data_IF_394505153654
#
_entry.id   IF_394505153654
#
_cell.length_a   1.000
_cell.length_b   1.000
_cell.length_c   1.000
_cell.angle_alpha   90.00
_cell.angle_beta   90.00
_cell.angle_gamma   90.00
#
_symmetry.space_group_name_H-M   'P 1'
#
loop_
_entity.id
_entity.type
_entity.pdbx_description
1 polymer ?
#
# COMPACT_ATOMS: atom_id res chain seq x y z
N UNK A 1 71.82 79.06 -4.04
CA UNK A 1 70.60 78.56 -3.73
C UNK A 1 69.22 77.93 -4.69
N UNK A 2 69.22 76.97 -4.63
CA UNK A 2 68.51 75.66 -5.79
C UNK A 2 67.87 75.34 -4.93
N UNK A 3 66.37 75.70 -4.93
CA UNK A 3 65.71 74.63 -4.25
C UNK A 3 65.04 73.24 -5.47
N UNK A 4 65.42 72.39 -4.87
CA UNK A 4 64.79 70.92 -5.29
C UNK A 4 63.21 70.57 -4.87
N UNK A 5 62.15 70.82 -6.24
CA UNK A 5 61.38 70.39 -5.70
C UNK A 5 60.81 69.11 -5.99
N UNK A 6 60.70 67.69 -5.34
CA UNK A 6 60.24 66.80 -5.61
C UNK A 6 58.65 66.36 -5.73
N UNK A 7 58.86 65.94 -6.76
CA UNK A 7 57.30 65.68 -7.00
C UNK A 7 56.67 64.09 -6.76
N UNK A 8 55.74 63.75 -5.74
CA UNK A 8 55.34 62.24 -5.64
C UNK A 8 54.58 62.03 -6.13
N UNK A 9 54.85 60.81 -6.72
CA UNK A 9 53.89 60.50 -7.52
C UNK A 9 52.71 59.02 -6.86
N UNK A 10 51.54 59.63 -6.71
CA UNK A 10 50.48 58.72 -6.22
C UNK A 10 49.94 57.38 -6.87
N UNK A 11 50.47 56.75 -6.67
CA UNK A 11 50.02 55.15 -7.05
C UNK A 11 48.37 54.99 -6.39
N UNK A 12 47.46 55.30 -7.63
CA UNK A 12 46.34 54.94 -6.88
C UNK A 12 45.93 53.33 -7.73
N UNK A 13 46.10 52.46 -6.65
CA UNK A 13 45.72 50.51 -6.72
C UNK A 13 44.09 50.88 -6.72
N UNK A 14 43.68 50.51 -8.09
CA UNK A 14 41.69 50.35 -8.39
C UNK A 14 42.33 48.15 -8.11
N UNK A 15 41.69 48.44 -7.05
CA UNK A 15 41.75 47.27 -6.59
C UNK A 15 39.71 46.77 -7.36
N UNK A 16 39.71 45.89 -8.35
CA UNK A 16 38.83 45.27 -9.29
C UNK A 16 38.04 44.12 -8.13
N UNK A 17 37.29 43.97 -7.55
CA UNK A 17 36.58 42.78 -6.72
C UNK A 17 35.68 42.12 -7.60
N UNK A 18 36.28 41.23 -8.31
CA UNK A 18 35.84 40.49 -9.01
C UNK A 18 34.90 39.43 -7.98
N UNK A 19 33.46 39.57 -8.08
CA UNK A 19 32.78 38.91 -7.35
C UNK A 19 32.47 37.37 -8.39
N UNK A 20 33.26 36.91 -7.90
CA UNK A 20 32.64 35.44 -8.57
C UNK A 20 31.84 34.54 -8.04
N UNK A 21 30.12 34.98 -9.24
CA UNK A 21 29.56 34.37 -8.67
C UNK A 21 29.32 33.15 -8.83
N UNK A 22 29.41 32.34 -7.60
CA UNK A 22 29.20 30.48 -7.37
C UNK A 22 27.85 30.83 -8.11
N UNK A 23 27.68 30.15 -9.24
CA UNK A 23 26.57 29.17 -10.07
C UNK A 23 26.82 28.13 -8.56
N UNK A 24 25.35 28.12 -7.66
CA UNK A 24 25.03 27.59 -7.39
C UNK A 24 24.66 26.36 -7.60
N UNK A 25 24.73 24.96 -7.19
CA UNK A 25 24.11 24.17 -8.23
C UNK A 25 22.84 24.02 -7.72
N UNK A 26 21.62 23.87 -8.15
CA UNK A 26 20.07 23.77 -7.73
C UNK A 26 20.35 23.09 -6.65
N UNK A 27 19.40 23.17 -5.57
CA UNK A 27 19.26 21.84 -4.53
C UNK A 27 18.30 20.80 -5.44
N UNK A 28 18.73 19.34 -4.89
CA UNK A 28 18.19 18.12 -5.36
C UNK A 28 16.38 18.61 -5.72
N UNK A 29 16.08 19.32 -5.03
CA UNK A 29 15.25 19.64 -5.18
C UNK A 29 14.28 20.55 -6.24
N UNK A 30 15.24 21.62 -6.33
CA UNK A 30 15.09 22.44 -7.52
C UNK A 30 15.83 22.21 -8.93
N UNK A 31 16.32 21.11 -8.88
CA UNK A 31 16.57 20.16 -10.65
C UNK A 31 15.30 20.09 -11.67
N UNK A 32 15.76 20.16 -12.52
CA UNK A 32 14.19 20.38 -13.52
C UNK A 32 14.47 19.02 -13.95
N UNK A 33 13.20 18.10 -13.82
CA UNK A 33 13.32 16.44 -14.30
C UNK A 33 13.56 16.17 -15.92
N UNK A 34 15.23 15.97 -16.36
CA UNK A 34 15.52 15.72 -18.05
C UNK A 34 14.10 15.32 -18.81
N UNK A 35 13.91 14.58 -18.44
CA UNK A 35 12.94 13.32 -19.26
C UNK A 35 11.16 13.09 -18.71
N UNK A 36 10.52 13.19 -19.78
CA UNK A 36 9.16 12.78 -19.33
C UNK A 36 8.49 11.89 -18.35
N UNK A 37 7.63 11.68 -17.69
CA UNK A 37 7.08 11.22 -16.35
C UNK A 37 6.61 9.75 -16.65
N UNK A 38 7.22 8.87 -16.33
CA UNK A 38 6.05 7.63 -16.69
C UNK A 38 4.88 7.11 -16.05
N UNK A 39 3.74 6.76 -16.44
CA UNK A 39 2.48 6.75 -16.17
C UNK A 39 2.12 6.02 -14.74
N UNK A 40 2.82 5.29 -14.07
CA UNK A 40 2.92 4.33 -12.85
C UNK A 40 2.00 5.37 -11.92
N UNK A 41 1.34 4.54 -10.64
CA UNK A 41 1.09 5.02 -9.59
C UNK A 41 1.85 4.61 -8.73
N UNK A 42 2.68 3.18 -8.73
CA UNK A 42 3.64 2.93 -7.77
C UNK A 42 5.14 3.44 -7.31
N UNK A 43 5.13 4.19 -6.38
CA UNK A 43 6.63 5.26 -5.72
C UNK A 43 7.75 4.43 -6.23
N UNK A 44 7.84 3.06 -5.99
CA UNK A 44 8.72 2.15 -6.11
C UNK A 44 9.27 2.33 -8.13
N UNK A 45 8.25 2.26 -8.99
CA UNK A 45 8.70 2.16 -10.47
C UNK A 45 9.17 3.79 -10.87
N UNK A 46 8.58 4.89 -9.77
CA UNK A 46 9.05 6.33 -10.49
C UNK A 46 10.07 6.54 -9.52
N UNK A 47 10.82 7.58 -10.46
CA UNK A 47 12.39 8.44 -9.97
C UNK A 47 11.86 9.39 -9.02
N UNK A 48 12.82 9.49 -8.00
CA UNK A 48 12.76 10.69 -7.10
C UNK A 48 12.02 11.74 -7.50
N UNK A 49 12.51 12.19 -9.01
CA UNK A 49 11.94 13.17 -9.26
C UNK A 49 10.34 13.13 -9.79
N UNK A 50 9.89 12.76 -10.34
CA UNK A 50 8.49 11.97 -10.80
C UNK A 50 8.03 12.37 -9.50
N UNK A 51 8.15 11.63 -8.08
CA UNK A 51 7.40 11.52 -7.12
C UNK A 51 7.62 12.51 -6.10
N UNK A 52 8.41 13.27 -6.41
CA UNK A 52 9.13 14.88 -6.49
C UNK A 52 7.42 15.81 -6.66
N UNK A 53 7.46 15.72 -7.94
CA UNK A 53 6.93 16.55 -9.29
C UNK A 53 5.11 15.99 -9.48
N UNK A 54 4.91 14.93 -8.62
CA UNK A 54 3.86 14.33 -8.80
C UNK A 54 3.08 15.03 -7.09
N UNK A 55 4.02 15.19 -6.03
CA UNK A 55 3.34 15.70 -4.60
C UNK A 55 3.64 17.15 -4.67
N UNK A 56 4.09 17.87 -5.31
CA UNK A 56 4.70 19.44 -5.81
C UNK A 56 2.80 19.75 -6.90
N UNK A 57 2.25 18.74 -7.73
CA UNK A 57 0.95 18.53 -8.49
C UNK A 57 -0.03 18.07 -7.71
N UNK A 58 -0.21 17.98 -6.40
CA UNK A 58 -1.45 17.73 -5.85
C UNK A 58 -1.22 16.18 -5.09
N UNK A 59 -0.38 15.33 -5.93
CA UNK A 59 -0.56 13.95 -5.29
C UNK A 59 -0.45 14.07 -4.03
N UNK A 60 -1.05 14.77 -2.52
CA UNK A 60 -0.48 14.30 -1.56
C UNK A 60 -0.79 13.02 -0.60
N UNK A 61 -1.72 12.34 -1.20
CA UNK A 61 -2.02 11.21 -0.60
C UNK A 61 -1.14 9.56 -1.13
N UNK A 62 -0.84 8.90 -0.06
CA UNK A 62 -0.37 7.53 -0.11
C UNK A 62 -0.94 6.46 0.16
N UNK A 63 -1.16 5.51 -0.39
CA UNK A 63 -2.01 4.31 -0.33
C UNK A 63 -0.56 3.55 0.58
N UNK A 64 -0.56 2.37 1.24
CA UNK A 64 0.08 1.41 2.22
C UNK A 64 -0.44 0.28 2.04
N UNK A 65 -0.25 -1.12 1.39
CA UNK A 65 -1.20 -1.82 1.29
C UNK A 65 -0.12 -2.72 2.06
N UNK A 66 -0.61 -3.60 3.15
CA UNK A 66 -0.07 -4.81 4.15
C UNK A 66 -0.32 -6.27 3.86
N UNK A 67 0.28 -6.72 2.84
CA UNK A 67 -0.18 -8.28 2.37
C UNK A 67 -0.05 -9.27 3.58
N UNK A 68 0.92 -10.07 3.01
CA UNK A 68 1.62 -11.31 3.81
C UNK A 68 1.99 -12.48 3.22
N UNK A 69 2.79 -13.45 3.41
CA UNK A 69 3.21 -14.86 3.42
C UNK A 69 2.89 -15.71 3.76
N UNK A 70 1.60 -16.50 3.63
CA UNK A 70 1.26 -17.77 4.58
C UNK A 70 0.58 -18.51 3.60
N UNK A 71 0.33 -20.15 4.76
CA UNK A 71 -0.47 -20.88 3.60
C UNK A 71 -2.30 -20.89 3.17
N UNK A 72 -2.25 -21.00 2.30
CA UNK A 72 -3.72 -20.73 1.42
C UNK A 72 -4.61 -22.40 1.16
N UNK A 73 -3.84 -23.61 1.80
CA UNK A 73 -4.09 -24.53 1.27
C UNK A 73 -3.27 -25.11 -0.24
N UNK A 74 -4.06 -25.78 -0.79
CA UNK A 74 -3.27 -26.70 -1.73
C UNK A 74 -3.30 -26.14 -3.00
N UNK A 75 -3.93 -25.21 -3.26
CA UNK A 75 -4.20 -23.99 -4.69
C UNK A 75 -3.31 -23.22 -5.09
N UNK A 76 -3.57 -22.29 -4.02
CA UNK A 76 -3.16 -21.14 -3.92
C UNK A 76 -1.96 -20.13 -3.25
N UNK A 77 -0.80 -20.03 -4.11
CA UNK A 77 0.47 -19.75 -3.65
C UNK A 77 0.40 -18.55 -2.36
N UNK A 78 1.18 -18.77 -1.82
CA UNK A 78 1.67 -17.98 -0.55
C UNK A 78 1.47 -16.51 -0.17
N UNK A 79 1.44 -15.88 -1.24
CA UNK A 79 1.75 -14.77 -1.66
C UNK A 79 0.55 -14.08 -2.06
N UNK A 80 -0.83 -14.85 -1.79
CA UNK A 80 -2.14 -14.43 -1.86
C UNK A 80 -2.62 -13.30 -1.52
N UNK A 81 -2.57 -12.04 -0.55
CA UNK A 81 -2.80 -11.16 -0.34
C UNK A 81 -2.03 -9.86 -1.11
N UNK A 82 -0.78 -10.43 -1.45
CA UNK A 82 0.31 -9.46 -2.11
C UNK A 82 -0.11 -9.48 -3.29
N UNK A 83 -0.76 -10.24 -3.91
CA UNK A 83 -1.22 -10.31 -5.85
C UNK A 83 -2.74 -9.85 -5.66
N UNK A 84 -3.45 -9.77 -4.94
CA UNK A 84 -5.19 -9.61 -4.25
C UNK A 84 -4.56 -7.73 -4.10
N UNK A 85 -3.76 -7.44 -3.50
CA UNK A 85 -3.31 -5.66 -3.03
C UNK A 85 -2.65 -5.11 -4.37
N UNK A 86 -2.28 -6.24 -5.16
CA UNK A 86 -1.30 -5.37 -6.17
C UNK A 86 -2.35 -4.99 -7.44
N UNK A 87 -3.82 -6.20 -7.48
CA UNK A 87 -4.96 -5.89 -8.04
C UNK A 87 -5.56 -4.41 -7.69
N UNK A 88 -6.02 -4.40 -6.50
CA UNK A 88 -7.15 -3.70 -6.03
C UNK A 88 -6.26 -2.31 -5.56
N UNK A 89 -5.00 -1.90 -5.33
CA UNK A 89 -4.59 -1.01 -4.70
C UNK A 89 -4.80 0.00 -6.68
N UNK A 90 -4.85 -0.30 -7.13
CA UNK A 90 -4.39 1.09 -8.58
C UNK A 90 -6.11 1.03 -8.62
N UNK A 91 -7.11 0.40 -8.50
CA UNK A 91 -8.16 0.64 -8.62
C UNK A 91 -8.97 2.07 -7.39
N UNK A 92 -8.40 1.73 -5.86
CA UNK A 92 -8.15 2.53 -5.14
C UNK A 92 -7.58 3.67 -5.47
N UNK A 93 -6.74 3.75 -6.16
CA UNK A 93 -5.75 5.66 -6.31
C UNK A 93 -6.61 5.89 -6.67
N UNK A 94 -7.42 5.31 -8.27
CA UNK A 94 -7.64 5.54 -9.49
C UNK A 94 -8.93 6.43 -8.48
N UNK A 95 -9.82 5.81 -7.95
CA UNK A 95 -10.95 6.21 -7.17
C UNK A 95 -10.75 7.95 -6.06
N UNK A 96 -9.36 7.72 -5.74
CA UNK A 96 -9.32 8.62 -4.50
C UNK A 96 -8.83 9.68 -5.98
N UNK A 97 -7.99 9.54 -6.64
CA UNK A 97 -7.77 10.48 -7.57
C UNK A 97 -6.52 11.16 -6.87
N UNK A 98 -5.74 11.67 -6.08
CA UNK A 98 -4.63 12.38 -5.86
C UNK A 98 -3.46 11.67 -5.16
N UNK A 99 -3.51 9.85 -5.33
CA UNK A 99 -2.94 9.09 -4.82
C UNK A 99 -1.88 8.15 -5.55
N UNK A 100 -0.54 8.67 -4.95
CA UNK A 100 0.34 7.69 -5.06
C UNK A 100 0.19 5.93 -4.45
N UNK A 101 1.14 5.23 -4.54
CA UNK A 101 0.72 3.73 -4.18
C UNK A 101 2.08 3.37 -3.31
N UNK A 102 2.39 3.27 -2.06
CA UNK A 102 3.50 2.10 -2.04
C UNK A 102 4.08 1.07 -2.03
N UNK A 103 5.22 0.40 -2.33
CA UNK A 103 5.60 -0.92 -1.89
C UNK A 103 5.13 -1.35 -1.28
N UNK A 104 4.26 -2.82 -1.50
CA UNK A 104 3.29 -4.10 -0.94
C UNK A 104 4.44 -3.74 0.22
N UNK A 105 4.10 -3.93 1.90
CA UNK A 105 4.55 -4.66 2.86
C UNK A 105 3.98 -5.91 2.98
N UNK A 106 4.83 -6.45 2.32
CA UNK A 106 4.67 -8.39 2.37
C UNK A 106 4.96 -8.72 3.81
N UNK A 107 5.69 -8.27 4.45
CA UNK A 107 6.14 -9.54 5.91
C UNK A 107 5.16 -8.71 6.91
N UNK A 108 4.40 -9.78 7.34
CA UNK A 108 3.86 -8.89 8.28
C UNK A 108 3.53 -10.35 9.44
N UNK A 109 2.86 -9.93 10.06
CA UNK A 109 2.18 -11.10 11.52
C UNK A 109 1.29 -11.87 11.22
N UNK A 110 1.87 -13.59 11.19
CA UNK A 110 1.09 -14.56 10.36
C UNK A 110 0.67 -15.48 11.41
N UNK A 111 1.27 -15.43 12.47
CA UNK A 111 1.28 -16.48 13.88
C UNK A 111 2.61 -16.01 14.67
N UNK A 112 2.67 -17.19 15.71
CA UNK A 112 3.79 -16.88 16.57
C UNK A 112 4.98 -18.15 15.97
N UNK A 113 6.29 -17.38 15.99
CA UNK A 113 7.32 -18.42 15.65
C UNK A 113 7.68 -18.69 16.62
N UNK A 114 7.93 -18.40 17.96
CA UNK A 114 8.56 -19.20 18.91
C UNK A 114 7.61 -19.31 20.05
N UNK A 115 7.84 -20.30 21.09
CA UNK A 115 8.78 -21.55 21.18
C UNK A 115 8.25 -22.57 19.74
N UNK A 116 7.11 -22.29 19.53
CA UNK A 116 6.75 -23.68 18.71
C UNK A 116 5.68 -22.58 17.99
N UNK A 117 5.63 -22.87 16.61
CA UNK A 117 5.33 -22.52 15.59
C UNK A 117 3.73 -22.70 15.31
N UNK A 118 2.67 -21.65 15.73
CA UNK A 118 1.10 -21.49 15.58
C UNK A 118 0.52 -20.85 14.42
N UNK A 119 -0.75 -20.62 14.42
CA UNK A 119 -1.34 -20.25 13.31
C UNK A 119 -1.15 -20.77 11.79
N UNK A 120 -0.81 -19.74 10.93
CA UNK A 120 -0.23 -19.80 9.58
C UNK A 120 1.23 -20.42 10.30
N UNK A 121 2.31 -20.06 10.43
CA UNK A 121 3.52 -20.44 11.06
C UNK A 121 3.58 -21.91 11.12
N UNK A 122 2.29 -22.90 11.20
CA UNK A 122 2.31 -23.94 11.31
C UNK A 122 2.81 -24.93 9.88
N UNK A 123 2.64 -24.09 9.04
CA UNK A 123 2.98 -24.54 7.55
C UNK A 123 3.91 -24.03 6.83
N UNK A 124 5.19 -24.56 6.19
CA UNK A 124 6.22 -24.21 5.47
C UNK A 124 5.54 -23.17 4.58
N UNK A 125 6.78 -22.47 4.40
CA UNK A 125 6.70 -21.28 3.40
C UNK A 125 6.03 -19.74 4.15
N UNK A 126 4.54 -20.02 5.05
CA UNK A 126 4.94 -18.83 5.81
C UNK A 126 5.70 -18.21 6.58
N UNK A 127 5.71 -17.05 6.21
CA UNK A 127 6.69 -15.98 7.00
C UNK A 127 6.26 -14.67 8.29
N UNK A 128 6.29 -14.87 9.04
CA UNK A 128 5.87 -13.66 10.12
C UNK A 128 6.63 -12.90 11.05
N UNK A 129 5.97 -11.70 11.14
CA UNK A 129 7.05 -10.55 12.32
C UNK A 129 6.15 -10.80 13.15
N UNK A 130 6.91 -10.55 14.51
CA UNK A 130 6.77 -9.73 15.77
C UNK A 130 5.55 -8.71 15.40
N UNK A 131 4.52 -8.68 16.31
CA UNK A 131 3.74 -7.63 16.40
C UNK A 131 4.44 -5.99 16.43
N UNK A 132 5.37 -5.45 17.30
CA UNK A 132 6.62 -4.76 17.55
C UNK A 132 7.00 -3.79 15.98
N UNK A 133 7.87 -5.52 15.69
CA UNK A 133 8.66 -5.01 14.66
C UNK A 133 7.74 -4.59 13.23
N UNK A 134 6.47 -4.94 13.21
CA UNK A 134 5.66 -4.69 12.10
C UNK A 134 5.31 -3.21 12.27
N UNK A 135 4.75 -3.00 13.84
CA UNK A 135 4.26 -1.81 13.68
C UNK A 135 5.58 -0.85 13.59
N UNK A 136 7.04 -1.09 14.43
CA UNK A 136 8.29 -0.36 13.63
C UNK A 136 8.29 -0.02 12.51
N UNK A 137 8.06 -1.05 11.54
CA UNK A 137 8.35 -1.07 9.98
C UNK A 137 7.36 0.03 9.50
N UNK A 138 5.85 -0.15 9.74
CA UNK A 138 4.82 0.53 9.38
C UNK A 138 5.08 2.10 10.37
N UNK A 139 5.54 2.77 11.02
CA UNK A 139 6.03 3.81 11.69
C UNK A 139 6.97 4.24 10.87
N UNK A 140 7.63 4.01 10.36
CA UNK A 140 9.21 4.41 10.01
C UNK A 140 8.33 5.02 8.42
N UNK A 141 7.97 3.88 7.66
CA UNK A 141 7.20 3.75 6.55
C UNK A 141 6.53 5.05 6.49
N UNK A 142 5.54 5.89 7.41
CA UNK A 142 4.58 6.26 7.49
C UNK A 142 5.01 7.89 7.85
N UNK A 143 6.53 7.67 8.36
CA UNK A 143 7.04 8.87 8.77
C UNK A 143 8.00 9.64 7.39
N UNK A 144 8.64 8.44 7.18
CA UNK A 144 9.22 8.89 5.47
C UNK A 144 8.43 9.41 4.57
N UNK A 145 7.13 9.48 4.44
CA UNK A 145 6.02 9.90 3.42
C UNK A 145 5.51 11.47 3.71
N UNK A 146 5.60 11.12 5.28
CA UNK A 146 5.27 12.63 5.67
C UNK A 146 6.44 13.93 5.54
N UNK A 147 7.14 13.37 5.15
CA UNK A 147 8.71 14.06 5.47
C UNK A 147 9.28 14.40 3.62
N UNK A 148 8.65 13.84 3.08
CA UNK A 148 8.57 14.13 1.59
C UNK A 148 7.38 14.80 1.27
N UNK A 149 6.25 15.15 2.02
CA UNK A 149 5.17 16.13 1.91
C UNK A 149 3.87 15.40 1.52
N UNK A 150 3.68 13.85 1.82
CA UNK A 150 2.33 13.56 1.69
C UNK A 150 1.82 13.83 2.78
N UNK A 151 0.45 14.34 2.91
CA UNK A 151 -0.70 14.60 3.69
C UNK A 151 -1.44 13.58 4.40
N UNK A 152 -1.97 13.02 3.33
CA UNK A 152 -2.75 11.69 3.76
C UNK A 152 -1.72 10.74 3.45
N UNK A 153 -1.92 9.38 4.73
CA UNK A 153 -1.23 8.58 4.71
C UNK A 153 -1.82 7.32 4.98
N UNK A 154 -2.35 6.58 3.80
CA UNK A 154 -3.54 5.48 3.81
C UNK A 154 -3.34 3.89 4.31
N UNK A 155 -3.99 3.69 5.40
CA UNK A 155 -3.33 1.82 5.38
C UNK A 155 -4.14 1.12 5.23
N UNK A 156 -3.73 0.19 4.66
CA UNK A 156 -4.66 -1.39 4.57
C UNK A 156 -4.10 -2.31 4.71
N UNK A 157 -5.41 -3.42 5.34
CA UNK A 157 -4.27 -4.47 4.99
C UNK A 157 -5.68 -5.87 4.66
N UNK A 158 -4.59 -6.86 4.03
CA UNK A 158 -5.59 -7.65 3.52
C UNK A 158 -5.79 -9.56 4.09
N UNK A 159 -4.81 -9.32 5.55
CA UNK A 159 -4.60 -10.01 6.30
C UNK A 159 -5.09 -9.34 7.87
N UNK A 160 -6.01 -10.37 8.49
CA UNK A 160 -6.67 -10.14 10.06
C UNK A 160 -5.53 -9.90 10.99
N UNK A 161 -4.13 -10.51 10.79
CA UNK A 161 -3.03 -10.32 12.02
C UNK A 161 -2.99 -9.04 11.72
N UNK A 162 -2.46 -7.91 10.46
CA UNK A 162 -2.17 -6.70 10.23
C UNK A 162 -3.35 -5.55 11.15
N UNK A 163 -4.42 -6.28 11.02
CA UNK A 163 -5.63 -4.94 11.52
C UNK A 163 -4.94 -3.85 12.99
N UNK A 164 -4.50 -4.97 13.54
CA UNK A 164 -4.41 -4.03 14.96
C UNK A 164 -2.90 -2.96 14.96
N UNK A 165 -1.55 -3.76 14.71
CA UNK A 165 -0.51 -3.00 14.35
C UNK A 165 -0.93 -1.82 13.52
N UNK A 166 -1.41 -1.86 12.09
CA UNK A 166 -2.17 -0.39 11.56
C UNK A 166 -2.94 0.53 12.08
N UNK A 167 -4.09 -0.28 13.29
CA UNK A 167 -4.46 1.02 13.86
C UNK A 167 -3.65 1.68 15.26
N UNK A 168 -2.73 0.70 15.66
CA UNK A 168 -1.95 1.19 17.07
C UNK A 168 -1.04 2.34 16.14
N UNK A 169 -0.43 2.24 14.95
CA UNK A 169 0.36 3.10 13.84
C UNK A 169 -0.45 4.46 14.40
N UNK A 170 -1.28 4.20 13.26
CA UNK A 170 -2.14 5.30 12.99
C UNK A 170 -2.41 6.52 14.48
N UNK A 171 -3.29 5.61 15.06
CA UNK A 171 -3.46 6.33 16.81
C UNK A 171 -2.48 6.94 16.87
N UNK A 172 -1.21 6.06 17.22
CA UNK A 172 0.24 6.99 18.30
C UNK A 172 1.05 7.90 17.15
N UNK A 173 0.81 7.87 15.51
CA UNK A 173 1.54 9.13 14.91
C UNK A 173 0.16 9.93 14.70
N UNK A 174 -1.00 10.03 14.45
CA UNK A 174 -1.75 10.95 14.79
C UNK A 174 -1.87 11.59 16.16
N UNK A 175 -1.89 11.05 17.13
CA UNK A 175 -1.55 11.75 17.95
C UNK A 175 -0.68 12.29 18.20
N UNK A 176 0.96 12.13 18.00
CA UNK A 176 2.05 12.77 17.91
C UNK A 176 2.23 13.70 16.77
N UNK A 177 1.44 13.94 15.88
CA UNK A 177 1.25 14.89 14.82
C UNK A 177 0.64 15.90 15.33
N UNK A 178 -0.24 16.08 16.01
CA UNK A 178 -1.27 16.51 16.54
C UNK A 178 -0.77 18.18 17.18
N UNK A 179 0.57 17.42 17.87
CA UNK A 179 1.23 18.14 19.09
C UNK A 179 2.90 18.87 18.77
N UNK A 180 2.96 18.51 17.38
CA UNK A 180 4.29 19.16 16.40
C UNK A 180 3.49 20.44 15.61
N UNK A 181 4.48 21.32 15.97
CA UNK A 181 4.21 22.62 15.01
C UNK A 181 3.86 22.11 13.62
N UNK A 182 1.96 22.80 13.11
CA UNK A 182 1.58 22.41 12.08
C UNK A 182 1.80 22.90 10.68
N UNK A 183 3.42 21.97 10.42
CA UNK A 183 4.09 22.46 9.29
C UNK A 183 4.03 21.59 8.08
N UNK A 184 3.02 20.18 8.31
CA UNK A 184 2.29 19.14 6.98
C UNK A 184 1.27 19.10 7.12
N UNK A 185 0.49 19.56 8.62
CA UNK A 185 -1.01 18.72 8.36
C UNK A 185 -0.89 17.37 8.31
N UNK A 186 0.00 16.34 8.16
CA UNK A 186 -0.63 15.05 7.82
C UNK A 186 -1.23 13.87 8.65
N UNK A 187 -1.46 13.30 8.05
CA UNK A 187 -2.64 12.55 8.95
C UNK A 187 -2.12 10.90 8.63
N UNK A 188 -2.51 9.63 9.42
CA UNK A 188 -2.73 8.28 9.49
C UNK A 188 -4.24 7.96 8.98
N UNK A 189 -4.35 7.22 8.12
CA UNK A 189 -6.22 7.24 7.99
C UNK A 189 -5.65 4.88 7.67
N UNK A 190 -6.10 4.91 8.86
CA UNK A 190 -6.74 3.23 9.28
C UNK A 190 -7.67 3.23 8.20
N UNK A 191 -8.21 2.00 7.45
CA UNK A 191 -9.51 2.07 7.05
C UNK A 191 -9.38 0.28 7.22
N UNK A 192 -10.45 0.13 8.13
CA UNK A 192 -10.84 -1.58 8.33
C UNK A 192 -11.41 -1.46 7.25
N UNK A 193 -12.25 -0.61 6.72
CA UNK A 193 -13.51 -1.23 5.83
C UNK A 193 -12.87 -1.50 4.18
N UNK A 194 -11.58 -1.36 4.12
CA UNK A 194 -11.10 -2.67 3.33
C UNK A 194 -11.08 -3.94 3.74
N UNK A 195 -11.23 -4.59 4.55
CA UNK A 195 -10.64 -5.73 5.12
C UNK A 195 -11.77 -6.06 6.14
N UNK A 196 -12.99 -4.82 7.16
CA UNK A 196 -13.66 -5.75 7.37
C UNK A 196 -14.93 -6.46 6.68
N UNK A 197 -15.20 -7.89 7.14
CA UNK A 197 -16.12 -8.52 6.76
C UNK A 197 -16.47 -8.44 5.12
N UNK A 198 -15.97 -10.04 5.01
CA UNK A 198 -16.57 -10.91 3.77
C UNK A 198 -18.01 -10.24 3.26
N UNK A 199 -18.79 -10.06 4.14
CA UNK A 199 -20.07 -9.67 3.58
C UNK A 199 -19.89 -8.85 2.39
N UNK A 200 -19.13 -7.77 2.16
CA UNK A 200 -19.08 -7.33 0.93
C UNK A 200 -18.72 -7.94 -0.46
N UNK A 201 -18.00 -9.06 -0.09
CA UNK A 201 -17.88 -9.99 -1.16
C UNK A 201 -19.08 -11.06 -1.50
N UNK A 202 -19.56 -11.52 -0.62
CA UNK A 202 -20.88 -12.28 -0.65
C UNK A 202 -21.87 -11.11 -1.42
N UNK A 203 -22.36 -10.37 -1.18
CA UNK A 203 -22.82 -9.48 -1.50
C UNK A 203 -22.89 -9.21 -2.75
N UNK A 204 -21.60 -8.68 -3.13
CA UNK A 204 -21.41 -8.61 -4.83
C UNK A 204 -21.58 -10.03 -5.09
N UNK A 205 -21.00 -10.87 -5.06
CA UNK A 205 -21.02 -11.84 -5.80
C UNK A 205 -22.58 -12.69 -6.36
N UNK A 206 -23.27 -12.68 -4.94
CA UNK A 206 -24.73 -12.83 -5.43
C UNK A 206 -25.48 -11.66 -6.01
N UNK A 207 -24.67 -10.26 -5.91
CA UNK A 207 -25.41 -9.51 -7.17
C UNK A 207 -25.10 -9.71 -8.77
N UNK A 208 -23.92 -10.74 -8.67
CA UNK A 208 -23.75 -11.35 -10.04
C UNK A 208 -24.14 -12.51 -10.56
N UNK A 209 -25.03 -13.31 -9.90
CA UNK A 209 -25.48 -14.69 -9.85
C UNK A 209 -25.07 -15.64 -9.25
N UNK A 210 -23.79 -15.57 -8.42
CA UNK A 210 -22.66 -16.43 -7.78
C UNK A 210 -23.27 -16.68 -6.97
N UNK A 211 -23.94 -17.42 -6.39
CA UNK A 211 -24.23 -18.60 -4.74
C UNK A 211 -23.10 -19.30 -4.61
N UNK A 212 -22.75 -19.21 -3.77
CA UNK A 212 -21.61 -20.03 -2.79
C UNK A 212 -22.62 -21.11 -1.46
N UNK A 213 -21.96 -22.37 -1.99
CA UNK A 213 -22.71 -23.02 -1.19
C UNK A 213 -21.85 -22.99 0.27
N UNK A 214 -22.80 -22.65 1.58
CA UNK A 214 -22.48 -22.41 2.77
C UNK A 214 -21.67 -23.70 3.37
N UNK A 215 -20.78 -24.81 3.22
CA UNK A 215 -20.26 -25.43 4.38
C UNK A 215 -20.16 -25.48 5.84
N UNK A 216 -20.60 -24.09 5.98
CA UNK A 216 -20.47 -24.29 7.63
C UNK A 216 -21.33 -24.28 7.90
N UNK A 217 -22.83 -24.00 7.33
CA UNK A 217 -24.38 -24.63 8.01
C UNK A 217 -24.53 -26.01 7.84
N UNK A 218 -23.88 -26.86 6.86
CA UNK A 218 -24.01 -28.05 6.28
C UNK A 218 -22.87 -29.36 7.32
N UNK A 219 -22.18 -28.64 7.96
CA UNK A 219 -21.19 -28.84 8.70
C UNK A 219 -21.04 -28.36 10.36
N UNK A 220 -21.89 -28.10 10.57
CA UNK A 220 -22.34 -27.48 12.34
C UNK A 220 -21.04 -26.75 12.55
N UNK A 221 -20.29 -26.07 12.16
CA UNK A 221 -19.07 -25.16 12.61
C UNK A 221 -17.50 -24.59 12.24
N UNK A 222 -17.39 -24.95 10.79
CA UNK A 222 -16.34 -24.36 9.85
C UNK A 222 -16.01 -23.71 9.42
N UNK A 223 -15.51 -22.41 9.65
CA UNK A 223 -15.41 -21.34 9.18
C UNK A 223 -14.84 -21.65 7.24
N UNK A 224 -16.13 -21.18 6.57
CA UNK A 224 -16.05 -21.55 4.84
C UNK A 224 -14.41 -21.70 4.03
N UNK A 225 -13.71 -21.07 4.93
CA UNK A 225 -12.30 -20.34 4.57
C UNK A 225 -11.04 -21.51 5.13
N UNK A 226 -11.30 -22.36 6.08
CA UNK A 226 -10.72 -23.09 6.28
C UNK A 226 -11.41 -24.45 6.67
N UNK A 227 -10.26 -25.48 5.45
CA UNK A 227 -10.49 -27.13 5.45
C UNK A 227 -9.64 -27.53 6.19
N UNK A 228 -9.66 -28.17 7.49
CA UNK A 228 -8.33 -28.38 8.21
C UNK A 228 -7.72 -29.83 7.56
N UNK A 229 -8.65 -30.36 6.64
CA UNK A 229 -8.02 -31.44 6.69
C UNK A 229 -6.27 -31.47 5.21
N UNK A 230 -6.75 -29.77 4.49
CA UNK A 230 -5.72 -30.09 3.28
C UNK A 230 -5.22 -27.89 3.59
N UNK A 231 -5.49 -27.72 5.19
CA UNK A 231 -4.70 -26.50 5.50
C UNK A 231 -5.41 -25.30 4.62
N UNK A 232 -6.89 -25.54 4.06
CA UNK A 232 -7.60 -24.61 3.17
C UNK A 232 -7.70 -23.43 3.60
N UNK A 233 -7.42 -21.99 3.23
CA UNK A 233 -7.73 -20.68 4.04
C UNK A 233 -8.10 -19.97 2.97
N UNK A 234 -9.49 -19.90 2.09
CA UNK A 234 -9.59 -19.05 1.01
C UNK A 234 -10.73 -18.87 0.67
N UNK A 235 -10.99 -17.75 -0.42
CA UNK A 235 -12.13 -17.53 -1.04
C UNK A 235 -12.17 -17.46 -2.34
N UNK A 236 -13.48 -17.28 -3.18
CA UNK A 236 -13.74 -16.91 -4.46
C UNK A 236 -13.46 -15.59 -4.76
N UNK A 237 -13.45 -14.93 -3.69
CA UNK A 237 -13.01 -13.11 -4.04
C UNK A 237 -11.33 -13.26 -4.01
N UNK A 238 -10.62 -14.11 -3.44
CA UNK A 238 -9.40 -14.00 -3.06
C UNK A 238 -8.98 -14.28 -4.93
N UNK A 239 -9.76 -15.96 -5.02
CA UNK A 239 -8.74 -16.43 -6.00
C UNK A 239 -8.92 -16.07 -7.31
N UNK A 240 -10.23 -15.46 -7.66
CA UNK A 240 -10.55 -14.21 -8.56
C UNK A 240 -9.59 -12.95 -8.78
N UNK A 241 -9.40 -12.24 -7.54
CA UNK A 241 -8.43 -10.91 -7.52
C UNK A 241 -6.59 -11.51 -7.72
N UNK A 242 -6.15 -12.70 -7.28
CA UNK A 242 -5.07 -13.10 -7.55
C UNK A 242 -4.86 -13.57 -9.10
N UNK A 243 -5.50 -13.84 -9.71
CA UNK A 243 -5.89 -14.57 -10.71
C UNK A 243 -5.44 -13.56 -11.84
N UNK A 244 -5.96 -12.42 -11.68
CA UNK A 244 -6.04 -11.30 -12.79
C UNK A 244 -4.27 -10.59 -12.86
N UNK A 245 -3.84 -10.94 -11.75
CA UNK A 245 -2.37 -10.85 -11.86
C UNK A 245 -1.51 -12.18 -12.67
N UNK A 246 -1.56 -13.24 -12.51
CA UNK A 246 -1.18 -14.48 -13.07
C UNK A 246 -1.92 -15.76 -12.07
N UNK A 247 -3.01 -16.38 -13.22
CA UNK A 247 -3.70 -17.56 -12.69
C UNK A 247 -3.09 -18.75 -12.18
N UNK A 248 -1.62 -18.95 -12.49
CA UNK A 248 -0.38 -19.37 -12.10
C UNK A 248 -0.70 -19.42 -10.42
N UNK A 249 -0.81 -18.58 -10.04
CA UNK A 249 -1.01 -17.94 -8.41
C UNK A 249 -2.43 -19.14 -7.98
N UNK A 250 -3.51 -19.26 -8.44
CA UNK A 250 -4.34 -20.34 -8.67
C UNK A 250 -4.35 -21.64 -8.87
N UNK A 251 -3.31 -22.35 -9.28
CA UNK A 251 -3.12 -22.78 -10.25
C UNK A 251 -4.40 -23.43 -10.81
N UNK A 252 -4.55 -22.78 -11.79
CA UNK A 252 -5.74 -22.87 -12.36
C UNK A 252 -5.60 -23.91 -13.84
N UNK A 253 -4.88 -23.77 -13.94
CA UNK A 253 -4.48 -24.71 -15.60
C UNK A 253 -4.39 -26.12 -15.07
N UNK A 254 -3.49 -26.91 -13.59
CA UNK A 254 -3.43 -28.05 -12.97
C UNK A 254 -4.61 -28.27 -12.74
N UNK A 255 -5.59 -27.39 -12.12
CA UNK A 255 -6.70 -27.66 -11.49
C UNK A 255 -7.75 -28.09 -12.27
N UNK A 256 -7.86 -27.36 -13.74
CA UNK A 256 -8.75 -27.35 -14.45
C UNK A 256 -8.65 -29.18 -14.99
N UNK A 257 -7.26 -29.81 -15.73
CA UNK A 257 -6.57 -30.79 -16.09
C UNK A 257 -7.51 -31.84 -15.22
N UNK A 258 -7.33 -31.61 -14.14
CA UNK A 258 -7.45 -32.81 -12.51
C UNK A 258 -9.28 -32.56 -12.00
N UNK A 259 -10.17 -31.58 -12.69
CA UNK A 259 -11.40 -31.32 -12.52
C UNK A 259 -11.95 -30.58 -11.05
N UNK A 260 -10.35 -30.07 -10.58
CA UNK A 260 -10.59 -29.37 -9.56
C UNK A 260 -10.53 -28.02 -9.41
N UNK A 261 -11.40 -27.36 -10.40
CA UNK A 261 -11.08 -25.68 -10.84
C UNK A 261 -12.83 -25.38 -10.24
N UNK A 262 -13.04 -25.49 -9.04
CA UNK A 262 -14.53 -25.28 -8.55
C UNK A 262 -13.99 -24.56 -6.68
N UNK A 263 -14.98 -23.57 -6.17
CA UNK A 263 -14.54 -23.46 -4.96
C UNK A 263 -15.87 -23.22 -4.25
N UNK A 264 -16.59 -23.49 -3.03
CA UNK A 264 -17.51 -23.54 -2.52
C UNK A 264 -18.99 -23.97 -3.29
N UNK A 265 -18.49 -24.88 -4.61
CA UNK A 265 -19.74 -25.26 -4.89
C UNK A 265 -20.05 -24.45 -6.44
N UNK A 266 -19.04 -23.38 -6.67
CA UNK A 266 -18.99 -22.60 -7.66
C UNK A 266 -17.67 -23.39 -9.01
N UNK A 267 -18.51 -23.81 -10.12
CA UNK A 267 -17.14 -23.75 -10.96
C UNK A 267 -17.04 -22.25 -11.42
N UNK A 268 -15.32 -22.05 -11.21
CA UNK A 268 -14.49 -21.08 -11.42
C UNK A 268 -14.34 -21.10 -13.14
N UNK A 269 -13.93 -22.29 -14.03
CA UNK A 269 -14.30 -22.02 -15.39
C UNK A 269 -15.01 -21.43 -16.24
N UNK A 270 -14.37 -20.92 -17.85
CA UNK A 270 -13.33 -20.65 -17.76
C UNK A 270 -12.11 -19.55 -17.32
N UNK A 271 -10.61 -19.97 -17.07
CA UNK A 271 -10.05 -18.85 -15.91
C UNK A 271 -10.56 -17.39 -16.71
N UNK A 272 -10.84 -17.23 -17.65
CA UNK A 272 -11.15 -16.03 -18.52
C UNK A 272 -12.03 -14.91 -17.47
N UNK A 273 -13.15 -16.00 -17.53
CA UNK A 273 -14.27 -15.51 -16.41
C UNK A 273 -14.44 -15.21 -14.91
N UNK A 274 -12.99 -15.87 -14.45
CA UNK A 274 -12.68 -15.67 -12.63
C UNK A 274 -11.72 -14.14 -13.13
N UNK A 275 -10.95 -14.30 -14.15
CA UNK A 275 -10.56 -13.19 -14.41
C UNK A 275 -10.75 -11.59 -14.60
N UNK A 276 -11.89 -11.76 -15.31
CA UNK A 276 -12.90 -10.95 -15.16
C UNK A 276 -13.74 -10.50 -13.81
N UNK A 277 -13.81 -11.81 -13.30
CA UNK A 277 -14.70 -11.56 -11.83
C UNK A 277 -13.68 -10.61 -10.86
N UNK A 278 -12.37 -10.77 -11.04
CA UNK A 278 -11.65 -10.36 -10.19
C UNK A 278 -11.31 -8.81 -10.94
N UNK A 279 -11.24 -8.63 -11.70
CA UNK A 279 -11.60 -7.05 -11.85
C UNK A 279 -12.11 -6.26 -11.09
N UNK A 280 -13.72 -7.20 -11.97
CA UNK A 280 -14.90 -6.45 -11.41
C UNK A 280 -14.73 -6.41 -9.23
N UNK A 281 -14.16 -7.00 -8.96
CA UNK A 281 -14.06 -7.23 -7.69
C UNK A 281 -13.10 -5.97 -6.89
N UNK A 282 -12.11 -5.39 -7.67
CA UNK A 282 -11.37 -4.80 -7.59
C UNK A 282 -12.06 -3.28 -7.53
N UNK A 283 -12.79 -3.13 -8.32
CA UNK A 283 -13.25 -2.09 -9.12
C UNK A 283 -13.96 -1.77 -7.56
N UNK A 284 -15.55 -2.71 -7.49
CA UNK A 284 -16.47 -2.51 -6.30
C UNK A 284 -15.71 -2.20 -5.03
N UNK A 285 -14.70 -3.05 -4.86
CA UNK A 285 -13.55 -3.10 -3.25
C UNK A 285 -13.07 -1.74 -3.22
N UNK A 286 -12.76 -1.18 -4.35
CA UNK A 286 -12.23 0.42 -4.06
C UNK A 286 -13.23 1.44 -4.34
N UNK A 287 -14.37 1.21 -4.22
CA UNK A 287 -15.70 2.07 -4.64
C UNK A 287 -16.01 2.25 -2.76
N UNK A 288 -15.54 0.87 -1.85
CA UNK A 288 -15.85 1.13 -0.37
C UNK A 288 -14.82 1.36 0.09
N UNK A 289 -13.75 1.38 -0.16
CA UNK A 289 -12.10 2.03 0.31
C UNK A 289 -11.92 4.21 0.34
N UNK A 290 -12.34 3.53 -0.76
CA UNK A 290 -12.50 5.55 -1.04
C UNK A 290 -13.54 6.11 -0.25
N UNK A 291 -14.71 5.88 -0.38
CA UNK A 291 -15.61 6.38 0.76
C UNK A 291 -15.54 6.41 2.32
N UNK A 292 -14.82 5.01 2.75
CA UNK A 292 -14.46 4.94 3.91
C UNK A 292 -12.96 6.01 4.31
N UNK A 293 -12.22 5.64 3.37
CA UNK A 293 -10.82 7.58 3.54
C UNK A 293 -11.61 8.50 3.52
N UNK A 294 -12.71 8.85 2.54
CA UNK A 294 -13.70 10.47 2.29
C UNK A 294 -13.95 10.61 4.11
N UNK A 295 -14.86 9.39 4.86
CA UNK A 295 -15.20 9.28 6.05
C UNK A 295 -13.92 9.92 6.99
N UNK A 296 -12.91 8.80 7.09
CA UNK A 296 -11.64 9.25 7.70
C UNK A 296 -11.14 10.69 7.49
N UNK A 297 -10.98 11.09 6.78
CA UNK A 297 -10.70 12.49 6.28
C UNK A 297 -11.65 13.27 6.70
N UNK A 298 -13.00 13.75 6.71
CA UNK A 298 -13.71 14.24 7.48
C UNK A 298 -13.63 14.31 9.33
N UNK A 299 -13.50 12.95 9.99
CA UNK A 299 -13.52 12.80 11.08
C UNK A 299 -12.08 13.75 11.76
N UNK A 300 -10.88 13.18 11.07
CA UNK A 300 -9.66 13.81 11.56
C UNK A 300 -9.25 15.28 10.99
N UNK A 301 -10.24 15.77 10.38
CA UNK A 301 -10.05 17.17 9.79
C UNK A 301 -11.07 17.71 10.14
N UNK A 302 -12.04 17.50 10.49
CA UNK A 302 -13.68 18.41 10.98
C UNK A 302 -13.45 18.34 12.55
N UNK A 303 -12.49 17.69 13.44
CA UNK A 303 -12.29 18.15 14.59
C UNK A 303 -11.66 19.54 14.94
N UNK A 304 -11.24 19.93 14.12
CA UNK A 304 -10.50 21.70 14.25
C UNK A 304 -11.14 22.66 13.95
N UNK A 305 -12.66 22.62 14.61
CA UNK A 305 -13.86 23.78 14.72
C UNK A 305 -13.58 23.89 16.55
#
# INVERSE_FOLDING_TARGET
MTASRSLAAALVFVAVAGASARLQTPSPQEAVRPIEAGDSLWTEELTWMEVRDAVRAGKTTVLIGTGGVEQNGPYVAGGKHNFVLATVMPEIAKAIGNTLIAPIVKFVPEGAIEPTPRGHMSYPGTISLEAATFEALLTDICRSYKAHGFKDIILIGDSGGNQNGMRNVAAALNKKWETEPATTGARVHFLPEYYTEDQWSYDFLKSQGIVQIDKSAAAGQQDRRTDTRNGMHDDIYYEAQAAVQDPKFIRAEQRMKAGLFSLHGVDLAPVAKTVELGKKLAVYRAGITARAFQASQKKLRGGSQ
#
